data_IF_110251111718
#
_entry.id   IF_110251111718
#
_cell.length_a   1.000
_cell.length_b   1.000
_cell.length_c   1.000
_cell.angle_alpha   90.00
_cell.angle_beta   90.00
_cell.angle_gamma   90.00
#
_symmetry.space_group_name_H-M   'P 1'
#
loop_
_entity.id
_entity.type
_entity.pdbx_description
1 polymer ?
#
# COMPACT_ATOMS: atom_id res chain seq x y z
N UNK A 1 -10.01 -20.97 -3.12
CA UNK A 1 -9.58 -22.31 -2.45
C UNK A 1 -7.62 -21.88 -3.23
N UNK A 2 -7.29 -21.17 -1.91
CA UNK A 2 -5.66 -21.01 -2.48
C UNK A 2 -5.41 -22.28 -2.79
N UNK A 3 -4.28 -22.14 -3.62
CA UNK A 3 -2.96 -22.98 -4.73
C UNK A 3 -1.88 -22.95 -3.69
N UNK A 4 -1.09 -23.81 -3.06
CA UNK A 4 -0.11 -23.91 -2.62
C UNK A 4 1.04 -24.25 -3.50
N UNK A 5 1.79 -23.70 -3.90
CA UNK A 5 3.17 -24.18 -4.44
C UNK A 5 4.22 -24.03 -3.65
N UNK A 6 4.88 -25.37 -4.02
CA UNK A 6 5.93 -24.96 -2.92
C UNK A 6 7.36 -25.33 -4.34
N UNK A 7 7.99 -24.08 -3.85
CA UNK A 7 9.45 -23.90 -4.47
C UNK A 7 10.64 -24.74 -4.63
N UNK A 8 10.60 -25.27 -3.36
CA UNK A 8 11.55 -26.13 -3.04
C UNK A 8 11.24 -27.42 -2.45
N UNK A 9 12.05 -28.22 -2.48
CA UNK A 9 12.44 -29.27 -1.59
C UNK A 9 12.98 -29.08 -0.28
N UNK A 10 12.37 -30.16 0.66
CA UNK A 10 13.10 -29.74 2.28
C UNK A 10 14.55 -29.13 2.58
N UNK A 11 14.68 -28.01 2.47
CA UNK A 11 16.52 -27.74 2.41
C UNK A 11 17.25 -27.83 3.76
N UNK A 12 18.22 -28.46 3.84
CA UNK A 12 19.03 -28.52 4.86
C UNK A 12 19.70 -27.34 5.33
N UNK A 13 19.66 -26.87 5.99
CA UNK A 13 20.70 -25.40 6.36
C UNK A 13 21.80 -25.44 7.77
N UNK A 14 22.58 -24.89 7.82
CA UNK A 14 23.75 -24.46 8.87
C UNK A 14 25.40 -24.69 8.56
N UNK A 15 25.73 -23.93 9.71
CA UNK A 15 26.92 -23.36 9.53
C UNK A 15 27.85 -24.24 10.25
N UNK A 16 29.17 -25.38 9.68
CA UNK A 16 29.84 -26.05 10.63
C UNK A 16 29.00 -27.35 10.75
N UNK A 17 28.75 -28.20 9.28
CA UNK A 17 29.17 -29.72 9.41
C UNK A 17 28.40 -30.60 10.61
N UNK A 18 27.58 -29.96 11.17
CA UNK A 18 26.48 -30.66 12.47
C UNK A 18 25.70 -30.73 12.49
N UNK A 19 25.03 -32.28 12.16
CA UNK A 19 23.80 -32.47 11.65
C UNK A 19 22.61 -32.35 12.52
N UNK A 20 22.22 -31.16 12.96
CA UNK A 20 21.26 -31.29 14.04
C UNK A 20 19.93 -30.05 13.68
N UNK A 21 20.12 -29.56 12.02
CA UNK A 21 19.34 -28.40 11.77
C UNK A 21 18.05 -28.96 11.04
N UNK A 22 16.83 -28.56 10.96
CA UNK A 22 15.50 -28.66 10.89
C UNK A 22 15.63 -28.10 9.34
N UNK A 23 15.10 -28.62 8.77
CA UNK A 23 14.10 -28.44 7.23
C UNK A 23 13.69 -27.24 6.98
N UNK A 24 13.92 -26.94 6.06
CA UNK A 24 12.86 -25.76 5.64
C UNK A 24 12.94 -25.65 4.45
N UNK A 25 11.49 -24.61 3.88
CA UNK A 25 11.42 -24.71 2.41
C UNK A 25 10.46 -23.45 2.19
N UNK A 26 10.72 -22.48 0.70
CA UNK A 26 9.66 -21.78 0.06
C UNK A 26 8.65 -22.43 -0.26
N UNK A 27 7.82 -21.55 0.23
CA UNK A 27 6.18 -21.55 -0.29
C UNK A 27 5.26 -20.63 -0.80
N UNK A 28 4.40 -20.44 -1.79
CA UNK A 28 3.91 -19.59 -2.31
C UNK A 28 2.33 -20.06 -2.43
N UNK A 29 1.47 -18.81 -2.01
CA UNK A 29 0.29 -18.97 -1.75
C UNK A 29 -0.30 -18.38 -3.38
N UNK A 30 -0.99 -19.07 -4.06
CA UNK A 30 -1.94 -18.29 -5.36
C UNK A 30 -3.18 -18.13 -5.25
N UNK A 31 -3.77 -17.00 -5.24
CA UNK A 31 -2.60 -15.68 -4.60
C UNK A 31 -2.79 -15.46 -3.15
N UNK A 32 -1.27 -15.00 -2.80
CA UNK A 32 -0.86 -14.86 -1.70
C UNK A 32 0.12 -14.49 -1.79
N UNK A 33 0.58 -14.85 -0.18
CA UNK A 33 2.53 -14.12 0.31
C UNK A 33 3.14 -15.40 -0.09
N UNK A 34 4.78 -14.92 -0.39
CA UNK A 34 5.59 -15.93 -0.21
C UNK A 34 6.54 -16.34 1.03
N UNK A 35 6.77 -17.17 1.54
CA UNK A 35 7.04 -17.53 2.93
C UNK A 35 7.69 -18.74 2.73
N UNK A 36 8.24 -18.55 4.70
CA UNK A 36 9.28 -19.67 4.67
C UNK A 36 8.56 -20.72 5.48
N UNK A 37 8.49 -22.49 5.29
CA UNK A 37 8.02 -23.18 6.45
C UNK A 37 9.50 -23.92 6.81
N UNK A 38 9.34 -24.00 8.46
CA UNK A 38 10.73 -24.72 9.09
C UNK A 38 9.86 -26.01 9.65
N UNK A 39 10.38 -27.06 10.16
CA UNK A 39 9.66 -28.30 10.13
C UNK A 39 10.80 -28.37 11.86
N UNK A 40 10.07 -28.30 12.56
CA UNK A 40 10.24 -28.29 14.14
C UNK A 40 10.05 -29.57 14.46
N UNK A 41 10.57 -29.78 16.10
CA UNK A 41 10.50 -31.21 16.75
C UNK A 41 10.21 -32.61 15.75
N UNK A 42 10.39 -32.67 14.35
CA UNK A 42 10.40 -33.72 13.35
C UNK A 42 8.92 -33.87 13.24
N UNK A 43 7.98 -32.80 14.40
CA UNK A 43 6.38 -33.09 13.27
C UNK A 43 5.59 -31.51 13.20
N UNK A 44 5.96 -30.46 14.00
CA UNK A 44 5.77 -29.38 13.80
C UNK A 44 5.83 -28.15 13.10
N UNK A 45 5.28 -27.71 11.33
CA UNK A 45 5.86 -26.91 10.90
C UNK A 45 5.10 -25.18 11.67
N UNK A 46 6.59 -24.38 11.50
CA UNK A 46 6.41 -23.23 11.59
C UNK A 46 6.20 -22.62 10.17
N UNK A 47 5.44 -21.53 10.13
CA UNK A 47 5.46 -20.17 9.25
C UNK A 47 6.01 -19.05 9.51
N UNK A 48 6.66 -18.42 8.72
CA UNK A 48 7.42 -16.92 8.51
C UNK A 48 8.13 -17.00 7.68
N UNK A 49 8.38 -15.10 7.22
CA UNK A 49 8.85 -14.42 6.38
C UNK A 49 9.63 -14.96 6.16
N UNK A 50 10.69 -14.70 4.69
CA UNK A 50 11.56 -15.13 4.03
C UNK A 50 12.47 -14.49 4.00
N UNK A 51 12.69 -12.53 4.75
CA UNK A 51 13.18 -12.02 5.03
C UNK A 51 13.98 -12.38 7.18
N UNK A 52 13.49 -13.70 7.41
CA UNK A 52 13.64 -13.85 8.58
C UNK A 52 14.84 -15.39 8.70
N UNK A 53 14.91 -15.75 7.34
CA UNK A 53 15.86 -17.14 7.39
C UNK A 53 17.09 -17.09 8.12
N UNK A 54 17.81 -15.82 7.75
CA UNK A 54 19.01 -16.00 8.84
C UNK A 54 18.86 -15.87 10.41
N UNK A 55 17.91 -15.53 10.94
CA UNK A 55 17.35 -15.71 12.41
C UNK A 55 17.10 -17.20 12.46
N UNK A 56 16.48 -17.91 11.40
CA UNK A 56 15.52 -19.89 11.49
C UNK A 56 17.30 -19.88 11.50
N UNK A 57 18.16 -19.92 10.70
CA UNK A 57 19.79 -20.32 11.22
C UNK A 57 20.50 -19.98 11.86
N UNK A 58 20.32 -18.67 12.95
CA UNK A 58 21.01 -18.28 13.68
C UNK A 58 20.73 -19.54 14.93
N UNK A 59 19.92 -20.30 15.40
CA UNK A 59 19.47 -21.02 16.21
C UNK A 59 18.34 -21.70 16.28
N UNK A 60 18.61 -22.86 18.14
CA UNK A 60 17.92 -24.00 17.21
C UNK A 60 16.25 -23.72 18.27
N UNK A 61 15.47 -23.83 16.83
CA UNK A 61 14.06 -23.09 17.36
C UNK A 61 13.49 -24.70 17.59
N UNK A 62 12.31 -24.76 18.66
CA UNK A 62 11.73 -25.35 19.23
C UNK A 62 9.93 -25.61 19.90
N UNK A 63 9.30 -26.47 18.85
CA UNK A 63 7.74 -26.02 19.49
C UNK A 63 7.34 -26.48 20.68
N UNK A 64 7.17 -25.67 21.79
CA UNK A 64 6.77 -26.01 22.96
C UNK A 64 5.38 -25.58 23.64
N UNK A 65 5.22 -26.45 24.82
CA UNK A 65 4.31 -26.18 25.92
C UNK A 65 2.83 -26.85 25.08
N UNK A 66 1.78 -26.72 25.93
CA UNK A 66 0.47 -27.06 25.70
C UNK A 66 -0.06 -25.72 24.37
N UNK A 67 0.74 -24.71 24.19
CA UNK A 67 -0.13 -23.98 23.45
C UNK A 67 0.82 -23.71 21.70
N UNK A 68 2.05 -24.59 21.67
CA UNK A 68 2.67 -25.06 20.93
C UNK A 68 3.67 -23.83 20.43
N UNK A 69 4.25 -22.57 21.77
CA UNK A 69 5.13 -21.70 21.06
C UNK A 69 6.47 -22.04 20.47
N UNK A 70 6.72 -21.00 19.60
CA UNK A 70 8.55 -21.50 19.21
C UNK A 70 8.90 -20.83 19.89
N UNK A 71 10.21 -21.50 20.78
CA UNK A 71 11.43 -20.96 21.39
C UNK A 71 12.77 -21.72 21.24
N UNK A 72 13.45 -20.84 21.34
CA UNK A 72 14.83 -21.06 21.78
C UNK A 72 15.30 -21.34 23.23
N UNK A 73 16.10 -21.93 23.67
CA UNK A 73 17.06 -21.62 24.90
C UNK A 73 18.40 -21.72 24.56
N UNK A 74 18.99 -20.59 25.17
CA UNK A 74 20.67 -19.91 25.12
C UNK A 74 21.47 -20.44 26.18
N UNK A 75 22.89 -20.71 26.05
CA UNK A 75 23.65 -21.63 27.27
C UNK A 75 23.72 -21.00 28.45
N UNK A 76 22.87 -19.82 28.77
CA UNK A 76 22.77 -19.44 30.17
C UNK A 76 21.41 -19.68 29.97
N UNK A 77 20.50 -20.46 30.07
CA UNK A 77 19.33 -21.29 30.53
C UNK A 77 17.96 -19.90 30.15
N UNK A 78 18.47 -18.79 29.25
CA UNK A 78 17.22 -17.96 28.87
C UNK A 78 16.88 -18.31 28.02
N UNK A 79 15.42 -18.46 27.79
CA UNK A 79 14.76 -18.97 26.59
C UNK A 79 13.58 -17.38 26.16
N UNK A 80 14.35 -17.56 24.46
CA UNK A 80 13.99 -16.68 23.61
C UNK A 80 12.04 -17.35 22.95
N UNK A 81 11.63 -16.26 22.56
CA UNK A 81 10.56 -16.69 21.40
C UNK A 81 10.74 -16.15 20.00
N UNK A 82 10.50 -17.13 18.79
CA UNK A 82 10.96 -16.71 17.72
C UNK A 82 9.98 -15.45 17.36
N UNK A 83 8.73 -15.44 17.80
CA UNK A 83 8.01 -14.28 17.74
C UNK A 83 8.69 -12.63 17.97
N UNK A 84 8.78 -12.87 19.14
CA UNK A 84 9.59 -11.37 20.09
C UNK A 84 10.87 -11.35 18.95
N UNK A 85 11.98 -12.12 18.89
CA UNK A 85 12.82 -11.70 18.24
C UNK A 85 12.89 -11.19 16.94
N UNK A 86 11.74 -11.88 16.07
CA UNK A 86 11.19 -11.34 14.78
C UNK A 86 10.38 -10.06 14.70
N UNK A 87 9.76 -9.43 15.64
CA UNK A 87 9.17 -8.20 16.16
C UNK A 87 10.30 -7.19 16.62
N UNK A 88 11.75 -7.61 17.28
CA UNK A 88 12.94 -7.11 17.86
C UNK A 88 12.16 -6.38 19.26
N UNK A 89 11.15 -7.36 20.09
CA UNK A 89 10.49 -6.87 20.91
C UNK A 89 10.82 -7.96 22.08
N UNK A 90 11.78 -7.54 22.99
CA UNK A 90 12.04 -8.78 23.99
C UNK A 90 11.05 -8.57 24.88
N UNK A 91 10.26 -7.58 25.48
CA UNK A 91 9.73 -7.84 26.48
C UNK A 91 7.87 -7.65 26.21
N UNK A 92 7.45 -7.28 24.68
CA UNK A 92 6.50 -6.87 24.03
C UNK A 92 5.57 -8.57 24.10
N UNK A 93 4.48 -7.98 24.74
CA UNK A 93 3.17 -9.29 24.77
C UNK A 93 2.61 -9.43 23.04
N UNK A 94 3.02 -10.78 22.56
CA UNK A 94 2.75 -10.75 20.99
C UNK A 94 1.40 -11.58 21.12
N UNK A 95 0.62 -11.41 20.04
CA UNK A 95 -0.31 -12.08 19.87
C UNK A 95 -0.45 -12.71 18.15
N UNK A 96 -0.59 -13.70 17.98
CA UNK A 96 -1.44 -14.03 16.73
C UNK A 96 -2.63 -13.88 16.24
N UNK A 97 -2.90 -13.26 15.62
CA UNK A 97 -3.91 -12.78 14.66
C UNK A 97 -5.42 -13.80 14.00
N UNK A 98 -4.48 -15.16 13.39
CA UNK A 98 -5.10 -16.00 12.99
C UNK A 98 -4.99 -17.17 14.41
N UNK A 99 -4.42 -16.99 15.69
CA UNK A 99 -4.65 -17.61 16.75
C UNK A 99 -3.93 -18.94 16.95
N UNK A 100 -2.94 -19.13 15.41
CA UNK A 100 -2.20 -20.20 15.27
C UNK A 100 -0.91 -19.75 15.39
N UNK A 101 -0.37 -20.02 16.68
CA UNK A 101 1.42 -19.68 17.52
C UNK A 101 2.40 -20.34 16.29
N UNK A 102 2.04 -21.11 15.48
CA UNK A 102 2.91 -21.37 14.63
C UNK A 102 3.47 -20.68 12.92
N UNK A 103 2.55 -19.72 13.10
CA UNK A 103 2.73 -18.51 11.75
C UNK A 103 2.95 -18.09 12.77
N UNK A 104 4.45 -17.80 12.67
CA UNK A 104 4.81 -16.43 12.46
C UNK A 104 5.27 -15.56 12.02
N UNK A 105 4.65 -15.47 10.66
CA UNK A 105 4.62 -14.50 9.76
C UNK A 105 4.20 -13.07 10.30
N UNK A 106 5.20 -12.14 10.34
CA UNK A 106 4.96 -10.59 10.38
C UNK A 106 3.82 -10.30 10.20
N UNK A 107 3.22 -10.49 9.01
CA UNK A 107 1.64 -10.54 9.01
C UNK A 107 0.45 -10.85 9.79
N UNK A 108 1.24 -12.21 10.49
CA UNK A 108 -0.14 -12.74 11.36
C UNK A 108 -0.01 -12.34 12.99
N UNK A 109 1.17 -11.55 13.53
CA UNK A 109 2.18 -11.18 14.69
C UNK A 109 1.90 -9.71 15.01
N UNK A 110 1.45 -9.42 16.25
CA UNK A 110 0.89 -8.27 16.82
C UNK A 110 1.25 -8.12 18.72
N UNK A 111 2.22 -6.96 18.46
CA UNK A 111 2.62 -6.47 19.95
C UNK A 111 1.18 -6.16 20.64
N UNK A 112 0.44 -6.67 21.60
CA UNK A 112 -0.53 -5.77 22.87
C UNK A 112 0.21 -5.27 23.49
N UNK A 113 -0.30 -4.17 23.46
CA UNK A 113 -0.13 -2.90 24.35
C UNK A 113 0.62 -1.59 23.25
N UNK A 114 0.99 -2.27 22.46
CA UNK A 114 1.70 -1.05 21.50
C UNK A 114 0.74 -0.49 20.42
N UNK A 115 0.21 0.53 19.95
CA UNK A 115 -0.75 1.00 19.14
C UNK A 115 0.29 1.56 17.76
N UNK A 116 1.53 1.22 17.74
CA UNK A 116 2.56 2.24 16.60
C UNK A 116 3.22 0.59 16.50
N UNK A 117 3.11 0.48 14.88
CA UNK A 117 3.67 -0.49 14.57
C UNK A 117 4.76 0.27 13.28
N UNK A 118 6.19 -0.23 13.84
CA UNK A 118 7.23 0.62 12.84
C UNK A 118 7.15 0.60 10.87
N UNK A 119 6.46 -0.63 10.54
CA UNK A 119 6.15 -1.23 9.31
C UNK A 119 5.15 -0.20 8.82
N UNK A 120 4.27 0.19 9.83
CA UNK A 120 2.66 0.59 9.29
C UNK A 120 2.35 2.10 9.50
N UNK A 121 2.87 2.94 10.86
CA UNK A 121 3.07 3.59 11.50
C UNK A 121 3.83 4.84 11.36
N UNK A 122 5.10 4.24 10.76
CA UNK A 122 6.54 5.24 10.41
C UNK A 122 5.37 6.67 9.32
N UNK A 123 5.49 7.78 9.80
CA UNK A 123 5.10 9.17 9.69
C UNK A 123 6.15 8.93 8.01
N UNK A 124 5.93 9.69 7.20
CA UNK A 124 6.39 10.30 5.73
C UNK A 124 7.77 11.56 6.36
N UNK A 125 8.84 11.19 5.97
CA UNK A 125 9.80 11.64 6.07
C UNK A 125 10.05 12.63 4.39
N UNK A 126 10.02 13.88 4.26
CA UNK A 126 10.68 14.78 3.29
C UNK A 126 11.73 13.79 1.98
N UNK A 127 12.79 13.20 2.97
CA UNK A 127 13.20 12.29 1.95
C UNK A 127 12.57 11.08 1.87
N UNK A 128 11.30 10.23 2.01
CA UNK A 128 10.55 9.10 1.83
C UNK A 128 9.77 10.00 0.32
N UNK A 129 9.30 11.28 0.08
CA UNK A 129 8.46 11.93 -0.51
C UNK A 129 9.48 11.95 -1.53
N UNK A 130 10.54 12.51 -1.32
CA UNK A 130 12.25 12.93 -2.37
C UNK A 130 12.52 11.54 -3.44
N UNK A 131 12.04 10.30 -2.06
CA UNK A 131 12.64 8.82 -2.43
C UNK A 131 11.89 8.15 -3.70
N UNK A 132 10.31 8.27 -3.39
CA UNK A 132 9.70 8.05 -4.00
C UNK A 132 9.10 8.83 -5.47
N UNK A 133 9.12 10.50 -5.22
CA UNK A 133 9.07 11.33 -6.39
C UNK A 133 9.82 11.18 -7.45
N UNK A 134 11.42 11.15 -7.01
CA UNK A 134 12.27 10.81 -7.38
C UNK A 134 12.51 9.46 -8.77
N UNK A 135 11.78 8.65 -7.86
CA UNK A 135 11.65 7.33 -8.57
C UNK A 135 10.84 6.98 -9.86
N UNK A 136 9.68 8.49 -9.84
CA UNK A 136 9.23 8.37 -11.26
C UNK A 136 10.47 9.11 -12.63
N UNK A 137 11.75 9.77 -12.29
CA UNK A 137 12.28 10.00 -13.57
C UNK A 137 13.14 8.73 -13.78
N UNK A 138 12.66 8.34 -14.95
CA UNK A 138 12.70 6.93 -15.92
C UNK A 138 14.50 7.45 -16.55
N UNK A 139 14.87 6.50 -16.82
CA UNK A 139 16.05 6.37 -17.65
C UNK A 139 15.70 6.33 -19.27
N UNK A 140 14.68 4.95 -19.15
CA UNK A 140 14.45 5.21 -20.56
C UNK A 140 12.50 5.01 -20.30
N UNK A 141 12.08 4.94 -21.43
CA UNK A 141 10.61 5.56 -21.81
C UNK A 141 10.31 4.76 -23.24
N UNK A 142 9.22 3.55 -23.28
CA UNK A 142 8.49 2.91 -24.47
C UNK A 142 7.86 4.06 -25.19
N UNK A 143 7.53 4.02 -26.20
CA UNK A 143 6.53 3.96 -26.78
C UNK A 143 5.33 4.14 -26.14
N UNK A 144 3.90 4.82 -26.28
CA UNK A 144 2.44 4.55 -26.21
C UNK A 144 2.27 3.08 -26.78
N UNK A 145 1.70 1.95 -26.25
CA UNK A 145 1.52 0.84 -26.42
C UNK A 145 -0.08 0.51 -25.70
N UNK A 146 -0.62 -0.52 -26.50
CA UNK A 146 -1.76 -0.93 -25.66
C UNK A 146 -3.15 -0.30 -25.75
N UNK A 147 -4.02 -0.19 -24.63
CA UNK A 147 -5.35 0.35 -24.49
C UNK A 147 -6.13 -0.51 -24.46
N UNK A 148 -7.54 0.29 -24.25
CA UNK A 148 -9.11 -0.37 -24.48
C UNK A 148 -9.95 0.65 -25.95
N UNK A 149 -10.10 0.24 -26.82
CA UNK A 149 -10.73 0.83 -28.08
C UNK A 149 -12.09 1.03 -27.65
N UNK A 150 -12.29 2.60 -28.11
CA UNK A 150 -13.64 2.97 -27.64
C UNK A 150 -14.92 2.01 -28.68
N UNK A 151 -15.81 2.68 -28.40
CA UNK A 151 -17.14 1.92 -29.44
C UNK A 151 -17.53 0.95 -28.73
N UNK A 152 -18.46 0.23 -28.93
CA UNK A 152 -19.38 -1.01 -28.29
C UNK A 152 -19.31 -1.98 -29.19
N UNK A 153 -19.07 -3.06 -29.01
CA UNK A 153 -18.82 -4.44 -29.19
C UNK A 153 -19.92 -5.28 -28.82
N UNK A 154 -21.03 -5.81 -29.45
CA UNK A 154 -22.42 -6.64 -28.70
C UNK A 154 -22.65 -7.77 -29.62
N UNK A 155 -22.93 -8.81 -28.68
CA UNK A 155 -23.49 -9.77 -29.67
C UNK A 155 -24.47 -10.02 -29.86
N UNK A 156 -25.35 -10.66 -30.84
CA UNK A 156 -26.29 -11.30 -31.61
C UNK A 156 -26.68 -11.83 -31.82
N UNK A 157 -27.72 -13.03 -32.19
CA UNK A 157 -28.08 -14.56 -32.46
C UNK A 157 -27.61 -14.67 -33.55
N UNK A 158 -27.09 -14.04 -34.35
CA UNK A 158 -26.72 -14.53 -35.59
C UNK A 158 -25.50 -13.47 -36.03
N UNK A 159 -24.90 -12.25 -35.21
CA UNK A 159 -23.70 -11.53 -36.00
C UNK A 159 -23.16 -10.68 -34.28
N UNK A 160 -22.06 -10.53 -34.54
CA UNK A 160 -21.52 -9.32 -33.57
C UNK A 160 -22.32 -7.67 -34.50
N UNK A 161 -22.03 -6.59 -33.67
CA UNK A 161 -22.32 -5.33 -34.06
C UNK A 161 -21.32 -4.61 -33.17
N UNK A 162 -20.55 -4.07 -34.33
CA UNK A 162 -19.41 -2.67 -33.80
C UNK A 162 -20.49 -1.62 -33.80
N UNK A 163 -20.33 -0.67 -33.10
CA UNK A 163 -21.21 0.54 -32.94
C UNK A 163 -20.33 1.87 -32.31
N UNK A 164 -20.38 3.32 -32.58
CA UNK A 164 -19.82 4.44 -32.75
C UNK A 164 -20.96 5.13 -32.26
N UNK A 165 -20.89 6.38 -31.56
CA UNK A 165 -21.67 7.21 -31.46
C UNK A 165 -21.27 8.56 -32.48
N UNK A 166 -20.55 9.38 -32.48
CA UNK A 166 -19.85 10.17 -32.99
C UNK A 166 -18.62 10.66 -33.85
N UNK A 167 -18.83 10.80 -35.49
CA UNK A 167 -19.96 10.41 -36.15
C UNK A 167 -20.85 8.93 -36.12
N UNK A 168 -22.18 8.78 -36.22
CA UNK A 168 -22.79 7.63 -36.11
C UNK A 168 -22.21 6.95 -36.95
N UNK A 169 -21.64 5.45 -36.66
CA UNK A 169 -21.09 4.43 -37.18
C UNK A 169 -21.35 2.98 -36.94
N UNK A 170 -22.37 2.29 -37.30
CA UNK A 170 -22.34 0.88 -37.44
C UNK A 170 -22.07 0.23 -38.34
N UNK A 171 -21.88 -1.35 -37.90
CA UNK A 171 -21.07 -2.17 -38.52
C UNK A 171 -21.32 -3.64 -38.30
N UNK A 172 -22.23 -4.52 -38.94
CA UNK A 172 -22.26 -6.19 -38.61
C UNK A 172 -21.04 -6.96 -38.97
N UNK A 173 -20.68 -8.80 -38.61
CA UNK A 173 -20.60 -9.28 -38.47
C UNK A 173 -21.07 -10.62 -38.14
N UNK A 174 -21.59 -10.87 -39.81
CA UNK A 174 -22.43 -11.97 -39.34
C UNK A 174 -21.72 -13.51 -39.24
N UNK A 175 -22.14 -14.08 -38.28
CA UNK A 175 -21.89 -15.66 -38.25
C UNK A 175 -21.44 -16.87 -39.29
N UNK A 176 -22.47 -16.06 -40.18
CA UNK A 176 -22.69 -17.51 -41.86
C UNK A 176 -21.48 -16.74 -42.51
N UNK A 177 -21.20 -15.60 -42.53
CA UNK A 177 -20.32 -14.52 -43.80
C UNK A 177 -19.10 -15.24 -43.68
N UNK A 178 -18.62 -14.92 -42.19
CA UNK A 178 -17.41 -15.24 -41.74
C UNK A 178 -16.65 -16.31 -41.57
N UNK A 179 -17.48 -17.50 -41.22
CA UNK A 179 -17.37 -18.82 -41.34
C UNK A 179 -17.33 -19.50 -39.63
N UNK A 180 -18.09 -18.92 -38.77
CA UNK A 180 -18.62 -18.79 -37.47
C UNK A 180 -18.50 -17.97 -36.84
N UNK A 181 -18.79 -17.64 -35.25
CA UNK A 181 -18.79 -17.16 -34.42
C UNK A 181 -17.44 -16.59 -33.85
N UNK A 182 -16.44 -17.40 -34.04
CA UNK A 182 -15.07 -16.90 -33.10
C UNK A 182 -14.28 -16.24 -34.32
N UNK A 183 -14.34 -16.63 -35.95
CA UNK A 183 -13.93 -15.88 -36.79
C UNK A 183 -14.70 -14.05 -36.86
N UNK A 184 -15.91 -14.24 -36.96
CA UNK A 184 -16.56 -13.43 -36.62
C UNK A 184 -16.29 -12.21 -35.47
N UNK A 185 -15.82 -12.86 -34.13
CA UNK A 185 -15.35 -11.71 -33.35
C UNK A 185 -14.60 -11.47 -33.49
N UNK A 186 -13.25 -12.10 -34.37
CA UNK A 186 -12.21 -11.55 -34.57
C UNK A 186 -11.76 -10.29 -35.00
N UNK A 187 -13.21 -10.46 -36.41
CA UNK A 187 -13.29 -9.11 -37.87
C UNK A 187 -13.95 -8.27 -37.11
N UNK A 188 -14.66 -8.65 -36.06
CA UNK A 188 -15.25 -7.28 -35.16
C UNK A 188 -14.56 -6.48 -34.84
N UNK A 189 -13.64 -7.42 -33.60
CA UNK A 189 -12.78 -6.71 -32.99
C UNK A 189 -11.58 -5.82 -33.62
N UNK A 190 -11.09 -6.45 -34.68
CA UNK A 190 -10.14 -5.99 -35.82
C UNK A 190 -10.48 -4.54 -36.09
N UNK A 191 -11.79 -4.41 -36.49
CA UNK A 191 -12.56 -2.79 -36.99
C UNK A 191 -13.06 -2.64 -36.15
N UNK A 192 -13.32 -2.96 -34.88
CA UNK A 192 -13.46 -1.87 -33.49
C UNK A 192 -11.95 -1.24 -33.26
N UNK A 193 -11.38 -1.75 -33.17
CA UNK A 193 -10.02 -1.80 -32.80
C UNK A 193 -9.09 -0.24 -34.12
N UNK A 194 -8.85 -0.50 -35.37
CA UNK A 194 -8.90 -0.01 -36.34
C UNK A 194 -9.73 1.45 -35.99
N UNK A 195 -11.10 1.11 -36.37
CA UNK A 195 -12.26 2.89 -36.49
C UNK A 195 -11.42 3.91 -35.12
N UNK A 196 -11.51 2.86 -33.60
CA UNK A 196 -11.19 3.93 -32.74
C UNK A 196 -10.15 4.39 -32.62
N UNK A 197 -8.87 3.66 -33.17
CA UNK A 197 -8.04 4.36 -33.25
C UNK A 197 -7.67 5.70 -34.41
N UNK A 198 -8.46 5.63 -35.68
CA UNK A 198 -8.65 6.40 -36.25
C UNK A 198 -9.30 7.40 -35.98
N UNK A 199 -10.30 7.25 -34.82
CA UNK A 199 -10.85 8.56 -34.31
C UNK A 199 -10.47 9.34 -32.81
N UNK A 200 -9.66 8.92 -32.69
CA UNK A 200 -8.63 9.21 -31.26
C UNK A 200 -9.44 8.73 -30.10
N UNK A 201 -10.13 7.30 -29.95
CA UNK A 201 -10.76 6.31 -29.30
C UNK A 201 -10.76 5.50 -28.19
N UNK A 202 -9.19 5.56 -28.75
CA UNK A 202 -8.07 4.19 -27.62
C UNK A 202 -7.99 4.72 -26.06
N UNK A 203 -8.16 4.33 -24.88
CA UNK A 203 -8.35 4.79 -23.74
C UNK A 203 -7.32 4.02 -22.89
N UNK A 204 -6.72 4.42 -22.04
CA UNK A 204 -5.36 3.50 -21.01
C UNK A 204 -4.43 3.06 -22.04
N UNK A 205 -3.85 3.72 -23.18
CA UNK A 205 -2.82 3.53 -23.77
C UNK A 205 -1.64 3.47 -22.47
N UNK A 206 -0.27 2.84 -22.58
CA UNK A 206 0.56 2.76 -21.18
C UNK A 206 1.61 2.78 -22.18
N UNK A 207 2.70 2.69 -21.25
CA UNK A 207 4.18 2.53 -21.77
C UNK A 207 5.10 2.43 -20.31
N UNK A 208 6.33 1.62 -20.41
CA UNK A 208 7.02 1.34 -19.81
C UNK A 208 8.19 2.25 -19.17
N UNK A 209 8.26 2.64 -17.89
CA UNK A 209 9.52 3.43 -17.77
C UNK A 209 10.44 2.04 -16.71
N UNK A 210 11.69 2.97 -17.17
CA UNK A 210 13.40 1.77 -16.51
C UNK A 210 13.81 2.86 -15.65
N UNK A 211 13.81 2.36 -14.40
CA UNK A 211 14.69 3.03 -13.60
C UNK A 211 15.97 1.78 -12.99
N UNK A 212 17.43 1.65 -13.59
CA UNK A 212 18.15 0.61 -13.16
C UNK A 212 17.60 -0.97 -13.43
N UNK A 213 16.85 -1.66 -12.74
CA UNK A 213 16.53 -2.59 -12.57
C UNK A 213 14.72 -2.84 -12.89
N UNK A 214 14.29 -1.85 -12.15
CA UNK A 214 13.44 -1.54 -11.59
C UNK A 214 11.89 -0.83 -12.85
N UNK A 215 10.59 -1.50 -13.23
CA UNK A 215 10.18 -0.73 -14.41
C UNK A 215 8.63 -1.26 -13.73
N UNK A 216 8.01 0.38 -14.54
CA UNK A 216 7.09 0.55 -13.76
C UNK A 216 5.55 0.79 -15.20
N UNK A 217 4.44 1.47 -14.75
CA UNK A 217 3.80 1.64 -15.87
C UNK A 217 3.20 3.36 -15.91
N UNK A 218 3.37 4.00 -16.47
CA UNK A 218 2.70 5.44 -16.96
C UNK A 218 1.27 4.75 -17.79
N UNK A 219 0.25 5.29 -17.51
CA UNK A 219 -1.01 5.16 -18.49
C UNK A 219 -1.51 6.49 -18.64
N UNK A 220 -1.95 6.77 -19.77
CA UNK A 220 -2.67 7.70 -20.16
C UNK A 220 -4.44 7.89 -20.04
N UNK A 221 -4.90 8.66 -19.37
CA UNK A 221 -5.92 8.60 -18.90
C UNK A 221 -6.75 9.98 -20.26
N UNK A 222 -7.78 10.44 -19.43
CA UNK A 222 -8.50 11.47 -20.02
C UNK A 222 -7.62 13.02 -20.25
N UNK A 223 -7.87 13.86 -21.29
CA UNK A 223 -7.31 15.32 -21.28
C UNK A 223 -5.71 15.31 -21.53
N UNK A 224 -4.44 14.38 -21.68
CA UNK A 224 -3.51 14.28 -21.75
C UNK A 224 -2.71 14.57 -20.10
N UNK A 225 -4.00 14.05 -19.26
CA UNK A 225 -3.50 13.28 -18.34
C UNK A 225 -3.15 11.95 -17.88
N UNK A 226 -2.04 11.89 -17.14
CA UNK A 226 -1.62 10.43 -17.06
C UNK A 226 -1.54 9.96 -15.36
N UNK A 227 -1.31 8.22 -15.16
CA UNK A 227 -1.29 8.08 -14.30
C UNK A 227 -0.51 6.84 -13.64
N UNK A 228 0.81 6.56 -12.62
CA UNK A 228 1.81 5.75 -12.50
C UNK A 228 1.29 4.84 -12.11
N UNK A 229 1.16 3.34 -12.20
CA UNK A 229 1.16 2.24 -11.16
C UNK A 229 2.27 1.11 -12.01
N UNK A 230 2.18 -0.02 -11.30
CA UNK A 230 3.52 -1.32 -11.42
C UNK A 230 2.73 -1.96 -12.22
N UNK A 231 3.85 -2.83 -12.79
CA UNK A 231 3.58 -3.36 -13.83
C UNK A 231 2.32 -4.79 -13.90
N UNK A 232 2.90 -5.42 -12.31
CA UNK A 232 1.83 -6.18 -11.95
C UNK A 232 0.29 -5.73 -11.99
N UNK A 233 0.32 -4.30 -12.32
CA UNK A 233 -1.51 -3.98 -12.00
C UNK A 233 -1.63 -3.75 -13.43
N UNK A 234 -0.87 -4.33 -14.68
CA UNK A 234 -1.40 -4.30 -16.54
C UNK A 234 -2.39 -4.94 -16.25
N UNK A 235 -2.90 -5.84 -15.94
CA UNK A 235 -4.35 -6.57 -15.94
C UNK A 235 -5.54 -5.69 -15.56
N UNK A 236 -5.45 -5.05 -14.67
CA UNK A 236 -6.10 -4.30 -13.93
C UNK A 236 -6.47 -2.78 -15.10
N UNK A 237 -5.06 -2.09 -15.65
CA UNK A 237 -5.16 -0.91 -16.29
C UNK A 237 -6.28 -1.57 -17.93
N UNK A 238 -6.01 -2.98 -18.13
CA UNK A 238 -6.42 -3.77 -19.85
C UNK A 238 -8.07 -3.82 -18.96
N UNK A 239 -8.69 -4.03 -17.45
CA UNK A 239 -10.04 -4.27 -17.31
C UNK A 239 -10.81 -3.29 -17.33
N UNK A 240 -10.75 -2.16 -17.36
CA UNK A 240 -11.54 -1.02 -16.98
C UNK A 240 -10.96 -0.15 -17.76
N UNK A 241 -11.93 0.88 -18.46
CA UNK A 241 -11.56 2.59 -18.56
C UNK A 241 -11.26 3.18 -17.63
N UNK A 242 -9.99 4.10 -17.46
CA UNK A 242 -9.78 4.07 -16.07
C UNK A 242 -9.68 6.34 -16.32
N UNK A 243 -10.15 6.98 -15.75
CA UNK A 243 -10.04 8.08 -15.79
C UNK A 243 -9.81 9.03 -14.37
N UNK A 244 -9.19 10.31 -14.78
CA UNK A 244 -8.27 11.28 -13.39
C UNK A 244 -10.04 11.98 -13.18
N UNK A 245 -10.10 12.04 -12.40
CA UNK A 245 -11.11 12.55 -12.03
C UNK A 245 -11.04 14.10 -10.66
N UNK A 246 -11.31 14.81 -10.44
CA UNK A 246 -11.65 15.90 -9.39
C UNK A 246 -12.27 15.20 -8.64
N UNK A 247 -11.64 15.52 -7.23
CA UNK A 247 -12.70 15.21 -6.01
C UNK A 247 -13.84 16.13 -5.77
N UNK A 248 -14.99 15.95 -5.15
CA UNK A 248 -16.21 16.62 -4.89
C UNK A 248 -15.36 17.91 -4.12
N UNK A 249 -15.66 19.32 -4.11
CA UNK A 249 -15.24 19.89 -3.14
C UNK A 249 -13.49 20.10 -2.66
N UNK A 250 -12.50 19.86 -3.89
CA UNK A 250 -11.04 19.39 -3.61
C UNK A 250 -10.58 19.92 -4.64
N UNK A 251 -9.52 20.59 -4.72
CA UNK A 251 -8.19 20.70 -5.46
C UNK A 251 -7.87 19.03 -6.41
N UNK A 252 -8.10 18.28 -5.41
CA UNK A 252 -7.11 17.09 -5.81
C UNK A 252 -7.68 16.14 -6.64
N UNK A 253 -6.49 15.55 -7.51
CA UNK A 253 -7.18 14.61 -8.76
C UNK A 253 -7.16 13.31 -8.35
N UNK A 254 -8.02 11.90 -8.74
CA UNK A 254 -7.94 10.83 -8.37
C UNK A 254 -8.05 10.12 -9.81
N UNK A 255 -7.46 8.92 -9.72
CA UNK A 255 -7.87 7.94 -10.58
C UNK A 255 -8.52 7.19 -10.23
N UNK A 256 -9.98 6.91 -11.16
CA UNK A 256 -11.08 6.05 -11.35
C UNK A 256 -11.78 5.75 -12.13
N UNK A 257 -12.74 4.49 -11.55
CA UNK A 257 -13.57 4.13 -12.91
C UNK A 257 -15.30 4.42 -12.54
N UNK A 258 -16.00 4.31 -13.53
CA UNK A 258 -17.16 4.10 -13.07
C UNK A 258 -17.92 3.22 -13.25
N UNK A 259 -18.47 2.13 -11.99
CA UNK A 259 -18.94 1.02 -12.26
C UNK A 259 -20.79 1.28 -12.76
N UNK A 260 -20.75 0.61 -13.65
CA UNK A 260 -22.38 0.46 -14.32
C UNK A 260 -23.03 -1.02 -13.95
N UNK A 261 -22.36 -1.62 -12.88
CA UNK A 261 -23.13 -2.45 -12.95
C UNK A 261 -24.12 -2.94 -11.95
N UNK A 262 -24.57 -2.11 -11.54
CA UNK A 262 -25.77 -2.35 -10.93
C UNK A 262 -26.79 -0.55 -10.32
N UNK A 263 -27.88 -0.35 -9.97
CA UNK A 263 -28.65 0.70 -10.00
C UNK A 263 -28.32 1.81 -9.07
N UNK A 264 -27.08 1.80 -8.40
CA UNK A 264 -26.05 2.91 -8.00
C UNK A 264 -24.73 3.06 -8.58
N UNK A 265 -24.46 3.78 -9.23
CA UNK A 265 -23.31 4.61 -9.28
C UNK A 265 -22.38 4.51 -8.88
N UNK A 266 -21.36 3.38 -8.55
CA UNK A 266 -20.26 3.47 -7.44
C UNK A 266 -18.81 3.26 -8.27
N UNK A 267 -18.20 4.87 -7.86
CA UNK A 267 -17.23 5.49 -8.39
C UNK A 267 -15.77 3.97 -7.67
N UNK A 268 -15.00 3.39 -8.42
CA UNK A 268 -14.04 3.10 -7.50
C UNK A 268 -12.85 3.58 -8.04
N UNK A 269 -11.91 4.05 -7.16
CA UNK A 269 -10.78 4.54 -7.11
C UNK A 269 -9.31 3.43 -7.89
N UNK A 270 -8.70 3.79 -8.55
CA UNK A 270 -7.37 3.02 -8.95
C UNK A 270 -7.08 1.60 -7.76
N UNK A 271 -6.43 2.75 -6.92
CA UNK A 271 -5.74 1.69 -5.54
C UNK A 271 -7.04 1.11 -4.38
N UNK A 272 -8.09 1.34 -4.87
CA UNK A 272 -9.32 0.67 -4.27
C UNK A 272 -9.46 -0.72 -4.87
N UNK A 273 -9.26 -0.95 -6.20
CA UNK A 273 -9.10 -1.95 -7.15
C UNK A 273 -8.22 -2.81 -6.96
N UNK A 274 -6.97 -2.31 -6.75
CA UNK A 274 -5.56 -3.14 -6.63
C UNK A 274 -6.07 -3.51 -5.21
N UNK A 275 -6.82 -2.96 -4.05
CA UNK A 275 -7.04 -4.19 -2.91
C UNK A 275 -6.45 -3.92 -1.82
N UNK A 276 -5.05 -3.42 -2.06
CA UNK A 276 -4.35 -3.55 -0.65
C UNK A 276 -4.36 -3.47 0.64
N UNK A 277 -5.17 -2.04 0.61
CA UNK A 277 -5.46 -1.35 2.08
C UNK A 277 -7.36 -0.87 1.86
N UNK A 278 -7.50 -0.78 2.85
CA UNK A 278 -8.98 -0.37 3.20
C UNK A 278 -9.04 1.59 2.83
N UNK A 279 -8.06 1.88 3.54
CA UNK A 279 -8.14 3.40 3.23
C UNK A 279 -6.36 3.45 2.88
N UNK A 280 -5.70 4.02 1.50
CA UNK A 280 -5.03 4.31 1.14
C UNK A 280 -4.41 6.18 1.52
N UNK A 281 -3.51 6.24 1.89
CA UNK A 281 -2.35 7.03 1.58
C UNK A 281 -1.32 6.97 1.05
N UNK A 282 -0.84 8.49 0.38
CA UNK A 282 -0.24 8.33 -0.81
C UNK A 282 1.46 8.82 0.16
N UNK A 283 2.46 8.48 -0.18
CA UNK A 283 3.46 8.71 0.30
C UNK A 283 3.91 10.16 -0.05
N UNK A 284 4.30 10.49 -1.32
CA UNK A 284 4.29 11.57 -2.11
C UNK A 284 3.47 12.69 -1.78
N UNK A 285 2.55 12.18 -1.75
CA UNK A 285 1.06 13.27 -1.78
C UNK A 285 0.58 13.46 -3.28
N UNK A 286 0.68 12.59 -4.27
CA UNK A 286 0.43 12.77 -5.41
C UNK A 286 -0.35 11.43 -5.65
N UNK A 287 -1.89 12.13 -6.18
CA UNK A 287 -2.65 10.10 -6.04
C UNK A 287 -2.67 10.24 -7.29
N UNK A 288 -1.97 10.63 -8.51
CA UNK A 288 -1.55 10.37 -9.18
C UNK A 288 -0.31 9.05 -9.52
N UNK A 289 0.19 9.37 -8.60
CA UNK A 289 1.20 7.93 -8.22
C UNK A 289 0.95 7.19 -7.73
N UNK A 290 -0.09 5.89 -8.47
CA UNK A 290 -0.64 4.92 -7.48
C UNK A 290 0.44 3.83 -7.96
N UNK A 291 1.21 3.86 -7.43
CA UNK A 291 2.78 2.77 -7.51
C UNK A 291 2.67 2.09 -6.46
N UNK A 292 2.98 1.09 -5.79
CA UNK A 292 3.04 0.18 -4.45
C UNK A 292 3.68 0.61 -3.16
N UNK A 293 5.17 1.13 -4.29
CA UNK A 293 6.02 2.02 -3.59
C UNK A 293 6.13 2.85 -2.81
N UNK A 294 4.27 3.80 -3.36
CA UNK A 294 4.15 4.80 -2.87
C UNK A 294 2.76 5.25 -1.83
N UNK A 295 1.98 3.69 -2.01
CA UNK A 295 0.93 3.93 -1.37
C UNK A 295 0.67 2.95 0.03
N UNK A 296 0.48 3.53 0.98
CA UNK A 296 0.53 2.57 2.21
C UNK A 296 -1.10 2.51 3.19
N UNK A 297 -1.20 2.11 4.36
CA UNK A 297 -2.56 2.34 5.02
C UNK A 297 -2.44 3.87 5.67
N UNK A 298 -3.95 4.21 5.31
CA UNK A 298 -3.99 5.43 6.23
C UNK A 298 -5.06 5.94 6.53
N UNK A 299 -5.34 4.62 7.38
CA UNK A 299 -6.95 4.73 8.48
C UNK A 299 -6.73 5.47 10.04
N UNK A 300 -4.80 5.50 10.45
CA UNK A 300 -4.64 6.14 11.56
C UNK A 300 -3.78 7.10 11.26
N UNK A 301 -3.32 7.56 10.19
CA UNK A 301 -1.75 8.67 9.54
C UNK A 301 -3.11 9.94 8.89
N UNK A 302 -3.46 9.80 8.02
CA UNK A 302 -3.79 10.81 7.56
C UNK A 302 -4.17 11.88 8.13
N UNK A 303 -4.63 11.78 9.57
CA UNK A 303 -5.36 12.74 10.27
C UNK A 303 -3.49 13.44 11.20
N UNK A 304 -2.71 12.65 11.29
CA UNK A 304 -1.18 13.11 11.89
C UNK A 304 -0.64 14.22 10.86
N UNK A 305 -0.76 13.49 9.36
CA UNK A 305 -0.30 13.65 8.24
C UNK A 305 -0.88 15.05 7.36
N UNK A 306 -2.03 15.98 8.22
CA UNK A 306 -2.37 16.39 7.63
C UNK A 306 -1.68 17.54 7.59
N UNK A 307 -1.63 18.56 6.26
CA UNK A 307 -0.86 19.63 5.91
C UNK A 307 -1.30 20.63 7.33
N UNK A 308 0.20 21.83 7.67
CA UNK A 308 -0.83 22.54 7.97
C UNK A 308 -1.56 23.78 8.06
N UNK A 309 -3.08 23.60 8.97
CA UNK A 309 -3.85 24.64 8.57
C UNK A 309 -4.03 25.62 7.94
N UNK A 310 -4.38 26.41 7.24
CA UNK A 310 -3.89 27.75 6.60
C UNK A 310 -4.35 28.71 7.42
N UNK A 311 -4.98 28.55 8.63
CA UNK A 311 -5.15 29.62 9.81
C UNK A 311 -4.61 29.16 11.21
N UNK A 312 -3.40 28.32 10.89
CA UNK A 312 -2.59 27.97 12.01
C UNK A 312 -1.66 29.65 12.46
N UNK A 313 -1.93 30.62 13.52
CA UNK A 313 -1.16 31.83 13.82
C UNK A 313 -0.17 31.37 14.41
N UNK A 314 -0.24 29.80 14.91
CA UNK A 314 1.37 30.04 15.71
C UNK A 314 2.23 29.61 14.54
N UNK A 315 2.34 28.83 13.81
CA UNK A 315 3.19 27.97 13.03
C UNK A 315 3.45 27.37 13.36
N UNK A 316 2.97 26.49 14.17
CA UNK A 316 3.54 25.39 14.97
C UNK A 316 2.13 24.41 15.49
N UNK A 317 2.58 23.04 15.29
CA UNK A 317 1.31 21.87 15.12
C UNK A 317 1.04 21.78 16.47
N UNK A 318 -0.36 21.94 16.79
CA UNK A 318 -0.56 21.59 18.55
C UNK A 318 -0.16 22.68 19.18
N UNK A 319 -0.12 23.93 18.55
CA UNK A 319 0.06 25.24 19.69
C UNK A 319 -1.19 26.18 19.04
N UNK A 320 -2.09 26.50 19.88
CA UNK A 320 -3.24 27.79 19.21
C UNK A 320 -3.46 28.43 20.40
N UNK A 321 -3.73 30.01 19.94
CA UNK A 321 -4.48 30.98 20.89
C UNK A 321 -6.18 30.64 20.91
N UNK A 322 -5.97 30.83 22.26
CA UNK A 322 -7.72 30.75 22.88
C UNK A 322 -8.42 32.65 23.29
N UNK A 323 -8.88 33.06 22.25
CA UNK A 323 -9.02 34.28 22.80
C UNK A 323 -10.09 34.44 23.47
N UNK A 324 -10.87 33.94 23.96
CA UNK A 324 -12.22 33.93 25.17
C UNK A 324 -11.17 33.70 26.49
N UNK A 325 -10.19 32.97 26.68
CA UNK A 325 -9.55 33.17 27.78
C UNK A 325 -8.04 33.44 27.89
N UNK A 326 -7.58 34.43 26.74
CA UNK A 326 -6.53 35.00 26.61
C UNK A 326 -5.03 33.99 26.67
N UNK A 327 -5.46 32.73 26.59
CA UNK A 327 -4.00 31.67 26.50
C UNK A 327 -3.90 30.77 25.52
N UNK A 328 -2.09 30.75 25.40
CA UNK A 328 -2.06 29.81 24.55
C UNK A 328 -1.97 28.41 24.99
N UNK A 329 -2.23 27.52 24.15
CA UNK A 329 -2.94 25.74 24.91
C UNK A 329 -1.94 25.40 23.67
N UNK A 330 -1.00 24.15 24.45
CA UNK A 330 -0.26 23.60 23.63
C UNK A 330 -0.77 21.91 24.17
N UNK A 331 -1.28 21.38 23.14
CA UNK A 331 -1.63 19.92 22.84
C UNK A 331 -0.44 18.85 22.62
N UNK A 332 -0.26 17.67 23.31
CA UNK A 332 0.80 16.58 22.73
C UNK A 332 0.18 15.51 23.09
N UNK A 333 1.01 14.02 22.37
CA UNK A 333 0.39 12.63 22.88
C UNK A 333 1.51 12.28 23.57
N UNK A 334 0.72 11.68 24.66
CA UNK A 334 1.90 11.14 25.74
C UNK A 334 1.37 10.03 26.09
N UNK A 335 2.05 8.75 26.47
CA UNK A 335 1.33 7.08 26.50
C UNK A 335 0.02 7.23 25.64
N UNK A 336 -0.33 7.46 24.70
CA UNK A 336 -1.45 7.00 24.16
C UNK A 336 -3.17 8.05 24.52
N UNK A 337 -2.66 9.09 25.19
CA UNK A 337 -3.29 10.05 25.58
C UNK A 337 -3.57 11.32 25.62
N UNK A 338 -4.20 12.38 24.81
CA UNK A 338 -3.82 13.76 24.58
C UNK A 338 -3.65 14.33 26.40
N UNK A 339 -2.85 14.92 25.86
CA UNK A 339 -2.20 16.22 26.97
C UNK A 339 -2.05 17.28 26.63
N UNK A 340 -2.77 18.60 27.46
CA UNK A 340 -2.65 19.68 27.25
C UNK A 340 -1.90 20.51 28.60
N UNK A 341 -1.63 21.75 27.94
CA UNK A 341 -0.27 22.97 28.73
C UNK A 341 -0.99 24.04 28.11
N UNK A 342 -1.25 25.16 29.16
CA UNK A 342 -1.62 26.23 28.76
C UNK A 342 -0.95 27.38 29.17
N UNK A 343 -0.68 28.33 28.68
CA UNK A 343 0.25 29.57 28.76
C UNK A 343 -0.78 31.20 28.85
N UNK A 344 -0.82 31.59 29.96
CA UNK A 344 -2.09 32.82 30.03
C UNK A 344 -1.22 33.90 29.66
N UNK A 345 -1.79 34.91 28.76
CA UNK A 345 -1.10 36.40 28.69
C UNK A 345 -2.11 36.98 30.14
N UNK A 346 -1.34 38.18 30.73
CA UNK A 346 -1.61 38.91 31.60
C UNK A 346 -0.56 39.86 31.88
N UNK A 347 -0.79 40.85 32.88
CA UNK A 347 -0.01 42.01 32.46
C UNK A 347 1.58 42.35 32.82
N UNK A 348 1.77 40.62 33.03
CA UNK A 348 3.34 40.24 33.30
C UNK A 348 4.04 40.08 32.05
N UNK A 349 3.37 38.96 31.60
CA UNK A 349 3.77 37.99 30.14
C UNK A 349 2.77 38.55 29.05
N UNK A 350 3.45 39.40 28.36
CA UNK A 350 2.96 39.48 26.56
C UNK A 350 2.82 38.73 25.96
N UNK A 351 1.74 39.17 25.33
CA UNK A 351 1.34 37.54 24.21
C UNK A 351 2.11 36.58 23.31
N UNK A 352 3.00 37.96 22.71
CA UNK A 352 4.29 37.55 22.18
C UNK A 352 5.36 36.31 23.21
N UNK A 353 5.54 36.95 24.36
CA UNK A 353 6.37 36.06 25.41
C UNK A 353 5.74 34.61 25.90
N UNK A 354 4.06 34.38 25.84
CA UNK A 354 3.73 33.40 26.49
C UNK A 354 3.17 32.83 25.09
N UNK A 355 3.20 33.57 24.22
CA UNK A 355 3.45 32.34 22.39
C UNK A 355 4.51 31.66 22.13
N UNK A 356 5.58 32.37 22.44
CA UNK A 356 7.17 31.94 22.41
C UNK A 356 7.27 30.84 23.24
N UNK A 357 6.75 31.21 24.57
CA UNK A 357 6.72 29.93 25.86
C UNK A 357 6.31 28.80 25.49
N UNK A 358 4.84 28.73 24.79
CA UNK A 358 4.16 27.77 24.61
C UNK A 358 4.66 26.99 23.40
N UNK A 359 5.71 27.82 22.01
CA UNK A 359 6.08 27.01 21.41
C UNK A 359 7.70 26.56 21.95
N UNK A 360 8.16 27.12 22.56
CA UNK A 360 9.40 26.58 23.23
C UNK A 360 9.01 25.37 24.35
N UNK A 361 7.75 25.14 24.58
CA UNK A 361 7.58 23.76 25.45
C UNK A 361 6.77 22.90 24.69
N UNK A 362 6.67 23.36 23.42
CA UNK A 362 5.83 22.50 22.06
C UNK A 362 6.98 21.57 21.35
N UNK A 363 8.33 22.02 20.93
CA UNK A 363 9.35 21.95 20.56
C UNK A 363 10.35 20.76 21.70
N UNK A 364 10.37 21.67 23.23
CA UNK A 364 11.01 20.39 24.04
C UNK A 364 10.03 19.33 24.55
N UNK A 365 8.50 19.04 24.19
CA UNK A 365 7.82 18.20 24.48
C UNK A 365 8.04 16.98 22.74
N UNK A 366 8.32 17.65 21.89
CA UNK A 366 8.15 17.16 20.41
C UNK A 366 10.10 16.51 20.54
N UNK A 367 10.85 17.28 21.54
CA UNK A 367 12.43 16.51 21.47
C UNK A 367 12.30 15.13 22.75
N UNK A 368 12.18 15.39 24.20
CA UNK A 368 11.38 14.67 25.07
C UNK A 368 11.12 13.24 24.34
N UNK A 369 10.12 13.28 23.68
CA UNK A 369 9.04 12.31 23.56
C UNK A 369 9.89 11.99 21.98
N UNK A 370 10.23 11.98 21.08
CA UNK A 370 10.98 11.95 19.99
C UNK A 370 9.30 12.33 18.88
N UNK A 371 8.55 13.31 19.13
CA UNK A 371 7.68 13.37 18.15
C UNK A 371 7.93 13.99 17.29
N UNK A 372 9.37 14.55 16.98
CA UNK A 372 9.52 15.48 15.74
C UNK A 372 10.11 13.99 15.19
N UNK A 373 10.60 12.99 15.51
CA UNK A 373 10.38 11.26 14.67
C UNK A 373 9.66 11.06 14.34
N UNK A 374 8.20 11.48 15.06
CA UNK A 374 6.72 11.32 14.42
C UNK A 374 6.07 12.23 13.74
N UNK A 375 6.94 13.58 13.11
CA UNK A 375 6.67 14.57 12.57
C UNK A 375 7.44 15.01 11.51
N UNK A 376 8.32 14.09 11.77
CA UNK A 376 9.88 13.78 10.76
C UNK A 376 10.31 12.44 10.43
N UNK A 377 10.10 11.83 11.24
CA UNK A 377 10.06 10.46 10.63
C UNK A 377 9.17 10.04 10.09
#
# INVERSE_FOLDING_TARGET
MSLIIFHDDWIGGGKNHKCHLRKYRHVKEVPGDKYIEVLLNKKYIMKCDESDLSLVQSYRWSAYGKKLRVQTTLADGTTLTFSRLVLNSPEGRISHINKDNLDNRKSNLKILGQTYRKDLDYVVEDIDKLIVSSSLVSSFQTDWMGGIPGGSLNESKKYFIVRFSSPQLNKCFFFETYGGKKKAYEKASEFRWYEAERRGLIRNKYRFHTIRENTFLEVECNKNQTFFCDVEDLSLVKSRVWCVRKRTDSDVCEVGCSNRAKTNLTSTSFHQAMGLYEVVDHIDGNPLNNRRCNLREGKRLNSRNANKRKDNSSGVTGVSFNNNKSIWVVQWPEAGKRRTKSFSVNDKVSNEEARQKAIEFRLQKDKELNLHQQQRI
#
